data_IF_980243361959
#
_entry.id   IF_980243361959
#
_cell.length_a   1.000
_cell.length_b   1.000
_cell.length_c   1.000
_cell.angle_alpha   90.00
_cell.angle_beta   90.00
_cell.angle_gamma   90.00
#
_symmetry.space_group_name_H-M   'P 1'
#
loop_
_entity.id
_entity.type
_entity.pdbx_description
1 polymer ?
#
# COMPACT_ATOMS: atom_id res chain seq x y z
N UNK A 1 8.17 16.74 9.41
CA UNK A 1 6.48 16.21 9.54
C UNK A 1 6.68 14.98 8.87
N UNK A 2 5.16 14.34 9.82
CA UNK A 2 5.63 12.54 9.77
C UNK A 2 3.82 12.85 8.32
N UNK A 3 3.77 11.96 7.76
CA UNK A 3 2.22 11.45 6.45
C UNK A 3 1.17 10.73 7.62
N UNK A 4 0.42 11.57 7.56
CA UNK A 4 -0.50 11.06 8.47
C UNK A 4 -1.90 10.51 7.42
N UNK A 5 -2.40 11.26 6.28
CA UNK A 5 -3.38 10.32 5.53
C UNK A 5 -2.86 11.17 3.61
N UNK A 6 -4.10 10.19 3.24
CA UNK A 6 -4.21 11.00 2.05
C UNK A 6 -5.31 11.48 1.51
N UNK A 7 -5.75 12.24 0.95
CA UNK A 7 -7.03 12.71 -0.01
C UNK A 7 -6.81 13.29 -1.06
N UNK A 8 -7.96 12.99 -2.10
CA UNK A 8 -8.17 13.47 -3.61
C UNK A 8 -9.39 14.18 -3.82
N UNK A 9 -9.32 14.98 -4.28
CA UNK A 9 -11.14 15.53 -4.59
C UNK A 9 -11.30 15.04 -5.63
N UNK A 10 -11.20 13.57 -6.17
CA UNK A 10 -12.29 13.04 -7.22
C UNK A 10 -12.54 11.80 -6.55
N UNK A 11 -12.22 11.65 -5.03
CA UNK A 11 -13.03 10.86 -4.14
C UNK A 11 -13.10 10.99 -2.96
N UNK A 12 -14.00 12.04 -2.53
CA UNK A 12 -14.28 13.25 -1.80
C UNK A 12 -14.58 12.64 -0.61
N UNK A 13 -15.02 11.65 -0.73
CA UNK A 13 -15.83 10.74 0.16
C UNK A 13 -14.57 9.32 1.34
N UNK A 14 -13.45 9.85 0.68
CA UNK A 14 -12.12 8.75 0.92
C UNK A 14 -11.17 9.35 1.58
N UNK A 15 -10.88 8.94 2.35
CA UNK A 15 -9.16 9.76 3.48
C UNK A 15 -8.71 8.27 3.99
N UNK A 16 -7.65 8.10 2.96
CA UNK A 16 -6.74 6.45 3.43
C UNK A 16 -5.45 7.10 4.30
N UNK A 17 -5.67 6.69 5.62
CA UNK A 17 -5.01 6.97 6.48
C UNK A 17 -2.85 6.18 6.26
N UNK A 18 -2.35 6.71 6.75
CA UNK A 18 -1.28 5.71 7.03
C UNK A 18 -0.74 4.68 8.27
N UNK A 19 -0.47 4.01 7.90
CA UNK A 19 -0.18 2.61 9.32
C UNK A 19 0.06 3.23 10.49
N UNK A 20 1.31 4.36 10.04
CA UNK A 20 2.13 4.65 11.39
C UNK A 20 1.45 5.60 12.03
N UNK A 21 -0.21 6.25 11.52
CA UNK A 21 -0.82 7.16 12.31
C UNK A 21 -1.99 6.34 12.95
N UNK A 22 -2.36 5.11 12.87
CA UNK A 22 -3.05 4.26 13.96
C UNK A 22 -2.21 4.04 15.22
N UNK A 23 -2.94 4.33 16.29
CA UNK A 23 -2.23 4.07 17.40
C UNK A 23 -2.90 2.94 17.77
N UNK A 24 -4.08 2.36 17.46
CA UNK A 24 -4.40 0.40 18.08
C UNK A 24 -3.78 -0.41 16.94
N UNK A 25 -3.60 -1.89 17.32
CA UNK A 25 -2.74 -2.86 17.28
C UNK A 25 -3.31 -3.25 15.84
N UNK A 26 -2.01 -3.01 14.50
CA UNK A 26 -2.74 -3.50 13.40
C UNK A 26 -2.26 -4.98 13.23
N UNK A 27 -2.48 -5.83 12.09
CA UNK A 27 -2.67 -6.97 12.30
C UNK A 27 -1.26 -7.17 11.17
N UNK A 28 -0.80 -8.31 11.01
CA UNK A 28 0.80 -8.08 10.34
C UNK A 28 0.37 -8.65 9.39
N UNK A 29 0.69 -7.57 8.06
CA UNK A 29 0.09 -7.56 6.40
C UNK A 29 0.38 -9.51 5.93
N UNK A 30 -0.19 -10.53 5.46
CA UNK A 30 -0.09 -11.19 4.93
C UNK A 30 1.31 -11.22 3.76
N UNK A 31 0.64 -10.36 2.57
CA UNK A 31 2.08 -10.21 1.60
C UNK A 31 1.57 -8.23 1.54
N UNK A 32 2.88 -8.11 0.80
CA UNK A 32 3.26 -6.81 0.52
C UNK A 32 3.34 -6.36 -0.84
N UNK A 33 3.07 -5.07 -1.46
CA UNK A 33 3.58 -4.84 -2.42
C UNK A 33 4.57 -3.46 -2.61
N UNK A 34 5.19 -3.58 -3.82
CA UNK A 34 6.41 -2.72 -3.67
C UNK A 34 6.36 -2.13 -5.54
N UNK A 35 5.87 -0.91 -5.32
CA UNK A 35 5.64 -0.23 -5.95
C UNK A 35 6.24 1.21 -6.81
N UNK A 36 6.16 1.72 -7.85
CA UNK A 36 7.12 2.48 -8.29
C UNK A 36 8.76 2.45 -8.02
N UNK A 37 8.91 0.91 -8.39
CA UNK A 37 10.39 0.40 -8.05
C UNK A 37 11.34 1.32 -9.49
N UNK A 38 10.75 1.61 -10.57
CA UNK A 38 11.62 2.35 -11.89
C UNK A 38 11.96 3.55 -11.30
N UNK A 39 11.24 4.47 -10.13
CA UNK A 39 11.61 6.07 -9.83
C UNK A 39 12.78 5.52 -8.65
N UNK A 40 13.23 3.97 -7.88
CA UNK A 40 13.90 4.24 -6.55
C UNK A 40 15.25 4.59 -7.14
N UNK A 41 15.89 5.35 -6.16
CA UNK A 41 17.55 5.35 -6.19
C UNK A 41 18.28 3.83 -6.56
N UNK A 42 19.20 3.27 -7.74
CA UNK A 42 19.62 2.49 -7.58
C UNK A 42 20.55 1.84 -6.40
N UNK A 43 20.77 2.42 -5.93
CA UNK A 43 21.59 2.21 -4.51
C UNK A 43 20.88 1.71 -3.51
N UNK A 44 19.98 1.49 -3.60
CA UNK A 44 18.72 1.38 -2.37
C UNK A 44 17.84 0.46 -2.78
N UNK A 45 18.21 -1.21 -2.10
CA UNK A 45 18.11 -2.55 -2.22
C UNK A 45 16.11 -2.47 -1.77
N UNK A 46 15.88 -3.24 -2.92
CA UNK A 46 14.06 -3.86 -2.18
C UNK A 46 14.10 -5.12 -1.21
N UNK A 47 13.59 -5.08 0.01
CA UNK A 47 13.46 -6.26 0.45
C UNK A 47 12.23 -6.35 0.20
N UNK A 48 11.93 -7.25 -1.19
CA UNK A 48 11.02 -8.19 -1.63
C UNK A 48 11.05 -9.62 -0.72
N UNK A 49 10.14 -10.22 0.02
CA UNK A 49 9.47 -11.07 0.25
C UNK A 49 9.72 -12.05 -0.75
N UNK A 50 9.28 -13.59 -0.52
CA UNK A 50 9.02 -14.77 -1.56
C UNK A 50 7.59 -14.57 -2.39
N UNK A 51 6.60 -13.98 -1.70
CA UNK A 51 5.20 -13.80 -2.26
C UNK A 51 4.99 -12.25 -2.33
N UNK A 52 5.76 -11.75 -2.01
CA UNK A 52 5.45 -9.52 -2.25
C UNK A 52 5.78 -9.33 -3.88
N UNK A 53 3.99 -8.68 -4.10
CA UNK A 53 4.38 -8.63 -5.74
C UNK A 53 5.42 -7.29 -5.79
N UNK A 54 5.88 -6.97 -7.00
CA UNK A 54 7.19 -6.22 -7.50
C UNK A 54 6.50 -5.20 -8.86
N UNK A 55 6.04 -3.99 -8.81
CA UNK A 55 6.47 -3.21 -10.06
C UNK A 55 6.75 -2.00 -10.53
N UNK A 56 7.49 -2.22 -11.44
CA UNK A 56 8.00 -0.77 -12.09
C UNK A 56 7.25 0.65 -11.96
N UNK A 57 5.91 0.69 -11.48
CA UNK A 57 5.01 2.12 -12.04
C UNK A 57 3.74 0.99 -10.60
N UNK A 58 2.59 1.91 -11.28
CA UNK A 58 1.50 1.31 -10.19
C UNK A 58 0.88 -0.07 -10.83
N UNK A 59 0.29 -1.07 -9.66
CA UNK A 59 -0.09 -2.33 -10.32
C UNK A 59 -1.42 -1.99 -10.63
N UNK A 60 -1.87 -3.12 -11.58
CA UNK A 60 -3.27 -3.00 -12.65
C UNK A 60 -4.28 -2.85 -11.16
N UNK A 61 -3.81 -3.70 -10.28
CA UNK A 61 -5.20 -3.77 -9.46
C UNK A 61 -5.15 -2.90 -8.00
N UNK A 62 -6.34 -2.40 -8.13
CA UNK A 62 -6.69 -1.64 -7.24
C UNK A 62 -6.66 -1.71 -5.22
N UNK A 63 -6.39 -1.26 -4.58
CA UNK A 63 -6.54 -1.15 -3.03
C UNK A 63 -7.41 -2.10 -2.70
N UNK A 64 -8.60 -1.73 -3.54
CA UNK A 64 -10.08 -2.16 -3.07
C UNK A 64 -9.52 -3.63 -3.51
N UNK A 65 -9.37 -3.92 -4.58
CA UNK A 65 -9.65 -5.54 -5.26
C UNK A 65 -8.75 -5.91 -4.92
N UNK A 66 -7.47 -5.39 -4.07
CA UNK A 66 -6.51 -6.06 -3.52
C UNK A 66 -6.91 -6.70 -2.67
N UNK A 67 -7.96 -6.15 -1.50
CA UNK A 67 -8.24 -6.43 -0.67
C UNK A 67 -9.40 -7.83 -0.35
N UNK A 68 -10.23 -7.35 -1.90
CA UNK A 68 -11.34 -8.04 -1.91
C UNK A 68 -10.47 -9.75 -2.03
N UNK A 69 -9.91 -9.68 -3.33
CA UNK A 69 -9.43 -10.66 -3.78
C UNK A 69 -8.77 -12.05 -2.76
N UNK A 70 -8.17 -11.48 -1.61
CA UNK A 70 -7.60 -11.63 -0.44
C UNK A 70 -8.63 -12.18 0.83
N UNK A 71 -9.91 -11.67 0.64
CA UNK A 71 -11.01 -11.98 2.02
C UNK A 71 -10.69 -10.91 2.82
N UNK A 72 -9.85 -9.83 2.67
CA UNK A 72 -9.48 -8.44 3.47
C UNK A 72 -10.66 -7.76 3.84
N UNK A 73 -11.25 -7.36 2.91
CA UNK A 73 -12.39 -6.23 2.71
C UNK A 73 -13.07 -6.45 3.65
N UNK A 74 -13.68 -5.52 4.53
CA UNK A 74 -14.54 -4.97 5.40
C UNK A 74 -15.62 -3.89 4.71
N UNK A 75 -16.79 -4.27 4.90
CA UNK A 75 -17.82 -3.37 4.89
C UNK A 75 -17.99 -2.56 5.70
#
# INVERSE_FOLDING_TARGET
GAMLWVSDPRWPQWVWPFASAIDTELPSASEKVHLMLKYKAAWVPVNAGPNDQCFEEYPTESIEEWHRKRGLFIE
#
